data_IF_398901501179
#
_entry.id   IF_398901501179
#
_cell.length_a   1.000
_cell.length_b   1.000
_cell.length_c   1.000
_cell.angle_alpha   90.00
_cell.angle_beta   90.00
_cell.angle_gamma   90.00
#
_symmetry.space_group_name_H-M   'P 1'
#
loop_
_entity.id
_entity.type
_entity.pdbx_description
1 polymer ?
#
# COMPACT_ATOMS: atom_id res chain seq x y z
N UNK A 1 -35.52 7.70 14.84
CA UNK A 1 -34.94 8.94 13.87
C UNK A 1 -33.58 9.36 14.35
N UNK A 2 -33.19 9.48 15.60
CA UNK A 2 -31.79 9.72 16.17
C UNK A 2 -30.65 7.99 15.44
N UNK A 3 -31.18 7.56 15.17
CA UNK A 3 -30.28 6.00 15.80
C UNK A 3 -30.04 5.48 14.27
N UNK A 4 -30.95 5.73 13.67
CA UNK A 4 -30.65 5.32 12.27
C UNK A 4 -30.06 6.56 10.89
N UNK A 5 -29.90 7.77 11.70
CA UNK A 5 -29.14 9.22 11.03
C UNK A 5 -27.63 8.47 11.66
N UNK A 6 -27.53 8.15 12.72
CA UNK A 6 -25.77 7.95 13.11
C UNK A 6 -25.45 6.88 12.36
N UNK A 7 -26.10 5.71 12.81
CA UNK A 7 -25.64 4.86 11.22
C UNK A 7 -25.57 4.83 9.88
N UNK A 8 -26.15 5.87 9.57
CA UNK A 8 -26.19 6.52 8.30
C UNK A 8 -24.60 7.19 8.06
N UNK A 9 -24.73 7.90 9.05
CA UNK A 9 -23.55 9.24 9.29
C UNK A 9 -22.00 8.17 9.51
N UNK A 10 -21.92 6.90 10.52
CA UNK A 10 -20.69 6.32 10.48
C UNK A 10 -20.19 5.77 9.80
N UNK A 11 -20.96 5.26 8.92
CA UNK A 11 -20.98 3.93 7.36
C UNK A 11 -20.56 5.23 6.60
N UNK A 12 -21.37 6.04 6.21
CA UNK A 12 -20.60 7.33 4.75
C UNK A 12 -19.45 7.79 5.57
N UNK A 13 -18.63 7.54 6.79
CA UNK A 13 -16.95 8.32 7.32
C UNK A 13 -16.04 7.00 7.42
N UNK A 14 -16.49 5.96 7.41
CA UNK A 14 -15.94 4.32 7.53
C UNK A 14 -15.96 4.53 5.32
N UNK A 15 -17.07 4.70 4.66
CA UNK A 15 -16.46 4.73 3.56
C UNK A 15 -15.61 5.47 2.61
N UNK A 16 -15.83 6.99 3.38
CA UNK A 16 -14.37 8.30 2.91
C UNK A 16 -13.34 7.67 3.25
N UNK A 17 -12.83 7.36 4.75
CA UNK A 17 -11.93 7.04 5.17
C UNK A 17 -11.50 5.70 4.45
N UNK A 18 -12.06 4.73 4.04
CA UNK A 18 -11.36 3.60 3.17
C UNK A 18 -10.46 4.03 1.92
N UNK A 19 -11.57 4.85 1.34
CA UNK A 19 -11.50 5.64 -0.11
C UNK A 19 -9.59 6.75 0.11
N UNK A 20 -9.63 6.62 1.53
CA UNK A 20 -8.61 8.02 2.15
C UNK A 20 -7.40 7.65 2.10
N UNK A 21 -7.58 6.36 3.22
CA UNK A 21 -6.61 6.11 4.16
C UNK A 21 -5.53 5.29 3.12
N UNK A 22 -5.72 4.26 1.58
CA UNK A 22 -4.54 4.13 1.31
C UNK A 22 -3.95 4.81 0.61
N UNK A 23 -4.39 5.68 0.09
CA UNK A 23 -3.56 7.63 -0.82
C UNK A 23 -2.48 7.88 0.07
N UNK A 24 -3.26 7.90 1.95
CA UNK A 24 -2.38 8.81 2.94
C UNK A 24 -1.16 8.15 3.70
N UNK A 25 -1.34 6.50 3.63
CA UNK A 25 -0.85 5.35 3.90
C UNK A 25 0.56 5.30 3.93
N UNK A 26 0.69 5.70 2.37
CA UNK A 26 2.28 5.97 2.35
C UNK A 26 3.16 7.32 2.57
N UNK A 27 2.39 8.18 3.03
CA UNK A 27 2.91 9.91 3.24
C UNK A 27 4.17 9.58 4.25
N UNK A 28 3.63 8.83 5.88
CA UNK A 28 4.76 8.53 6.82
C UNK A 28 5.88 8.25 6.16
N UNK A 29 6.05 7.23 5.54
CA UNK A 29 7.22 6.26 4.94
C UNK A 29 8.07 7.18 4.04
N UNK A 30 7.45 7.87 3.20
CA UNK A 30 7.83 8.64 2.05
C UNK A 30 8.86 9.72 2.84
N UNK A 31 7.81 10.40 3.49
CA UNK A 31 9.07 11.57 4.54
C UNK A 31 9.84 11.20 5.14
N UNK A 32 9.96 9.24 5.58
CA UNK A 32 11.25 8.99 6.73
C UNK A 32 12.32 8.92 5.47
N UNK A 33 11.94 8.46 5.13
CA UNK A 33 13.03 8.05 3.59
C UNK A 33 13.45 9.14 3.43
N UNK A 34 12.88 10.19 2.48
CA UNK A 34 13.07 11.53 2.30
C UNK A 34 14.38 12.42 3.19
N UNK A 35 13.61 12.56 4.26
CA UNK A 35 14.25 13.07 5.43
C UNK A 35 16.03 12.27 5.87
N UNK A 36 15.80 10.72 5.86
CA UNK A 36 17.06 10.49 6.18
C UNK A 36 17.94 10.16 4.78
N UNK A 37 17.37 10.68 3.90
CA UNK A 37 18.36 10.36 2.72
C UNK A 37 19.34 11.84 2.37
N UNK A 38 18.08 12.94 3.16
CA UNK A 38 18.43 14.44 3.03
C UNK A 38 19.67 14.34 4.18
N UNK A 39 19.01 14.09 5.56
CA UNK A 39 19.69 14.60 6.56
C UNK A 39 21.02 13.45 6.61
N UNK A 40 20.94 12.37 6.56
CA UNK A 40 22.03 11.36 7.14
C UNK A 40 22.89 10.83 5.85
N UNK A 41 22.79 11.22 4.23
CA UNK A 41 23.10 10.60 3.33
C UNK A 41 23.58 11.70 2.43
N UNK A 42 23.25 12.93 3.03
CA UNK A 42 23.75 14.26 2.35
C UNK A 42 23.37 14.32 0.60
N UNK A 43 22.07 13.64 0.68
CA UNK A 43 21.73 13.72 -0.71
C UNK A 43 21.08 15.06 -1.21
N UNK A 44 21.09 15.45 -2.82
CA UNK A 44 20.56 16.79 -2.84
C UNK A 44 19.00 16.68 -2.46
N UNK A 45 18.32 17.29 -2.42
CA UNK A 45 16.54 17.62 -1.98
C UNK A 45 15.75 16.64 -3.30
N UNK A 46 16.11 16.88 -4.46
CA UNK A 46 15.85 16.03 -5.98
C UNK A 46 16.29 15.12 -5.73
N UNK A 47 17.00 14.39 -5.12
CA UNK A 47 17.38 12.89 -5.17
C UNK A 47 16.61 12.29 -4.09
N UNK A 48 16.95 12.66 -2.94
CA UNK A 48 15.96 12.36 -1.78
C UNK A 48 14.35 12.64 -2.02
N UNK A 49 13.86 13.51 -2.89
CA UNK A 49 12.35 13.04 -3.56
C UNK A 49 11.87 11.80 -4.21
N UNK A 50 13.24 11.73 -5.37
CA UNK A 50 13.16 10.34 -6.16
C UNK A 50 13.37 9.28 -5.24
N UNK A 51 13.90 8.89 -4.64
CA UNK A 51 14.42 7.98 -3.43
C UNK A 51 13.29 7.81 -2.63
N UNK A 52 12.44 8.24 -2.17
CA UNK A 52 11.03 8.65 -1.44
C UNK A 52 10.11 7.82 -2.48
N UNK A 53 9.56 8.40 -3.62
CA UNK A 53 8.64 7.85 -4.34
C UNK A 53 9.13 6.87 -4.95
N UNK A 54 10.24 6.24 -5.28
CA UNK A 54 11.01 5.03 -5.58
C UNK A 54 10.33 4.08 -4.60
N UNK A 55 10.68 4.34 -3.28
CA UNK A 55 10.31 3.05 -2.49
C UNK A 55 8.75 2.66 -2.18
N UNK A 56 8.04 4.08 -2.44
CA UNK A 56 6.52 3.82 -2.22
C UNK A 56 5.95 3.31 -3.45
N UNK A 57 6.22 3.84 -4.33
CA UNK A 57 6.72 2.91 -5.52
C UNK A 57 6.56 1.35 -6.01
N UNK A 58 7.49 1.23 -5.01
CA UNK A 58 8.03 -0.18 -4.91
C UNK A 58 7.15 -0.78 -4.10
N UNK A 59 6.48 -0.34 -3.36
CA UNK A 59 5.44 -0.84 -2.37
C UNK A 59 4.03 -1.24 -2.75
N UNK A 60 3.93 -0.17 -3.56
CA UNK A 60 2.80 -0.39 -4.11
C UNK A 60 2.39 -1.50 -5.03
N UNK A 61 3.88 -1.44 -6.01
CA UNK A 61 3.89 -2.48 -6.76
C UNK A 61 3.63 -3.92 -6.49
N UNK A 62 4.97 -3.82 -5.03
CA UNK A 62 4.70 -5.26 -4.26
C UNK A 62 3.42 -5.66 -4.15
N UNK A 63 2.72 -4.68 -3.40
CA UNK A 63 0.79 -5.34 -2.83
C UNK A 63 0.05 -5.20 -4.03
N UNK A 64 0.40 -4.78 -4.97
CA UNK A 64 -0.42 -5.25 -6.25
C UNK A 64 -0.59 -6.52 -6.70
N UNK A 65 1.01 -6.84 -6.97
CA UNK A 65 1.74 -8.31 -7.15
C UNK A 65 1.13 -8.93 -6.16
N UNK A 66 1.28 -9.05 -4.66
CA UNK A 66 0.88 -10.36 -3.88
C UNK A 66 -0.84 -10.26 -3.94
N UNK A 67 -1.23 -9.00 -4.02
CA UNK A 67 -3.15 -9.24 -4.55
C UNK A 67 -3.39 -10.26 -5.69
N UNK A 68 -2.54 -9.92 -6.96
CA UNK A 68 -2.94 -10.40 -7.87
C UNK A 68 -2.62 -11.53 -8.06
N UNK A 69 -1.31 -12.38 -7.57
CA UNK A 69 -1.07 -13.63 -7.24
C UNK A 69 -2.20 -14.73 -6.70
N UNK A 70 -3.10 -13.97 -5.54
CA UNK A 70 -3.74 -14.33 -4.51
C UNK A 70 -4.84 -14.55 -5.34
N UNK A 71 -5.75 -13.59 -5.74
CA UNK A 71 -6.79 -13.62 -6.55
C UNK A 71 -6.38 -14.57 -8.25
N UNK A 72 -5.37 -14.80 -8.64
CA UNK A 72 -4.76 -16.09 -9.64
C UNK A 72 -5.48 -17.59 -8.98
N UNK A 73 -4.58 -17.48 -7.91
CA UNK A 73 -4.89 -18.52 -6.91
C UNK A 73 -6.02 -19.21 -6.75
N UNK A 74 -7.37 -18.24 -6.12
CA UNK A 74 -8.50 -18.19 -5.95
C UNK A 74 -9.58 -18.60 -7.34
N UNK A 75 -8.73 -18.10 -8.23
CA UNK A 75 -9.77 -18.34 -9.79
C UNK A 75 -9.37 -19.03 -11.14
N UNK A 76 -7.92 -19.34 -10.39
CA UNK A 76 -7.47 -20.20 -11.63
C UNK A 76 -8.08 -21.69 -12.32
N UNK A 77 -8.28 -22.51 -13.13
CA UNK A 77 -8.65 -23.61 -12.90
C UNK A 77 -7.77 -24.96 -12.67
N UNK A 78 -8.31 -26.23 -12.12
CA UNK A 78 -7.28 -27.45 -11.38
C UNK A 78 -6.13 -27.60 -12.37
N UNK A 79 -6.04 -27.32 -13.39
CA UNK A 79 -4.72 -27.84 -14.10
C UNK A 79 -3.98 -26.70 -14.46
N UNK A 80 -4.01 -25.59 -13.73
CA UNK A 80 -2.79 -23.87 -14.13
C UNK A 80 -1.86 -24.49 -13.02
N UNK A 81 -0.95 -24.22 -13.39
CA UNK A 81 0.33 -24.02 -12.00
C UNK A 81 -0.19 -22.89 -10.83
N UNK A 82 0.39 -23.10 -9.79
CA UNK A 82 -0.07 -22.37 -8.30
C UNK A 82 0.88 -21.20 -8.40
N UNK A 83 0.67 -19.66 -8.57
CA UNK A 83 1.58 -18.19 -7.91
C UNK A 83 2.01 -18.53 -6.89
N UNK A 84 2.99 -18.03 -6.63
CA UNK A 84 3.93 -17.72 -5.14
C UNK A 84 3.38 -17.38 -4.72
N UNK A 85 1.79 -16.97 -3.81
CA UNK A 85 1.26 -15.80 -3.65
C UNK A 85 2.12 -15.14 -1.89
N UNK A 86 2.14 -16.55 -1.03
CA UNK A 86 2.69 -16.14 -0.23
C UNK A 86 3.85 -15.73 0.19
N UNK A 87 4.50 -16.09 -1.19
CA UNK A 87 6.20 -14.78 -1.00
C UNK A 87 5.99 -13.78 -1.11
N UNK A 88 4.82 -13.37 -2.34
CA UNK A 88 4.59 -12.08 -2.68
C UNK A 88 3.79 -11.32 -1.65
N UNK A 89 3.22 -12.36 -0.25
CA UNK A 89 2.57 -11.64 0.83
C UNK A 89 4.00 -11.20 1.28
N UNK A 90 4.83 -12.36 1.40
CA UNK A 90 6.22 -12.24 2.59
C UNK A 90 6.91 -10.70 2.14
N UNK A 91 7.14 -10.70 0.67
CA UNK A 91 7.66 -9.25 0.41
C UNK A 91 7.02 -8.29 0.73
N UNK A 92 5.62 -7.71 0.74
CA UNK A 92 4.33 -6.83 1.22
C UNK A 92 5.12 -6.81 2.31
N UNK A 93 5.59 -7.18 3.60
CA UNK A 93 5.67 -7.11 5.09
C UNK A 93 7.15 -6.98 5.37
N UNK A 94 7.91 -7.28 4.35
CA UNK A 94 9.89 -6.97 4.42
C UNK A 94 9.38 -5.11 3.75
N UNK A 95 8.77 -5.16 2.72
CA UNK A 95 8.43 -3.57 2.63
C UNK A 95 8.26 -2.53 3.67
#
# INVERSE_FOLDING_TARGET
MKIQFLESFDSTLSDVGAKIAPWLAPLPTAYLIGRATFDHLDWPGWVATVAAITVEALGLATTTTALELREWNAHKRKVDPEAPANLALGLVGLY
#
